data_IF_413597620292
#
_entry.id   IF_413597620292
#
_cell.length_a   1.000
_cell.length_b   1.000
_cell.length_c   1.000
_cell.angle_alpha   90.00
_cell.angle_beta   90.00
_cell.angle_gamma   90.00
#
_symmetry.space_group_name_H-M   'P 1'
#
loop_
_entity.id
_entity.type
_entity.pdbx_description
1 polymer ?
#
# COMPACT_ATOMS: atom_id res chain seq x y z
N UNK A 1 -34.99 -32.99 -7.98
CA UNK A 1 -33.24 -32.65 -7.46
C UNK A 1 -32.41 -31.75 -8.62
N UNK A 2 -32.86 -31.87 -9.90
CA UNK A 2 -32.03 -31.48 -11.38
C UNK A 2 -32.82 -29.62 -10.94
N UNK A 3 -34.10 -29.23 -10.47
CA UNK A 3 -34.36 -27.99 -10.60
C UNK A 3 -33.69 -27.05 -9.06
N UNK A 4 -33.53 -27.63 -8.01
CA UNK A 4 -32.65 -27.46 -6.78
C UNK A 4 -31.02 -26.89 -7.69
N UNK A 5 -30.67 -27.81 -8.58
CA UNK A 5 -29.35 -27.36 -9.16
C UNK A 5 -29.37 -26.35 -9.55
N UNK A 6 -30.63 -25.58 -10.48
CA UNK A 6 -30.40 -24.31 -11.85
C UNK A 6 -30.90 -23.48 -10.59
N UNK A 7 -31.37 -23.84 -9.20
CA UNK A 7 -31.87 -22.45 -8.77
C UNK A 7 -30.94 -22.16 -7.57
N UNK A 8 -29.89 -23.51 -7.46
CA UNK A 8 -28.43 -22.89 -6.54
C UNK A 8 -27.68 -22.41 -7.49
N UNK A 9 -27.56 -22.38 -8.73
CA UNK A 9 -26.40 -21.87 -9.61
C UNK A 9 -26.93 -20.57 -9.78
N UNK A 10 -28.20 -20.82 -10.26
CA UNK A 10 -28.88 -19.49 -10.45
C UNK A 10 -28.67 -17.99 -9.30
N UNK A 11 -28.92 -18.60 -7.84
CA UNK A 11 -28.82 -17.66 -7.13
C UNK A 11 -26.89 -17.79 -6.89
N UNK A 12 -26.21 -18.00 -7.01
CA UNK A 12 -24.68 -18.24 -6.78
C UNK A 12 -24.20 -17.46 -8.31
N UNK A 13 -24.85 -17.31 -9.29
CA UNK A 13 -24.33 -16.37 -10.43
C UNK A 13 -25.14 -15.25 -9.83
N UNK A 14 -26.21 -15.05 -9.85
CA UNK A 14 -27.17 -13.61 -9.18
C UNK A 14 -25.91 -12.97 -8.15
N UNK A 15 -25.28 -13.68 -7.18
CA UNK A 15 -24.77 -13.23 -6.21
C UNK A 15 -23.07 -12.81 -6.68
N UNK A 16 -22.49 -12.91 -7.76
CA UNK A 16 -21.65 -12.61 -8.30
C UNK A 16 -21.52 -11.48 -9.21
N UNK A 17 -22.37 -11.70 -10.13
CA UNK A 17 -22.89 -10.64 -10.82
C UNK A 17 -23.51 -8.91 -9.93
N UNK A 18 -24.29 -9.09 -8.99
CA UNK A 18 -24.31 -8.26 -8.29
C UNK A 18 -22.92 -7.66 -7.72
N UNK A 19 -21.89 -8.71 -6.98
CA UNK A 19 -21.01 -8.35 -6.03
C UNK A 19 -19.75 -7.52 -7.20
N UNK A 20 -19.96 -7.97 -8.46
CA UNK A 20 -18.86 -7.59 -9.39
C UNK A 20 -18.38 -6.10 -9.56
N UNK A 21 -19.53 -5.06 -9.46
CA UNK A 21 -18.91 -4.05 -9.53
C UNK A 21 -18.78 -3.06 -8.29
N UNK A 22 -19.37 -3.92 -7.21
CA UNK A 22 -19.17 -3.09 -6.13
C UNK A 22 -17.08 -3.52 -6.03
N UNK A 23 -16.93 -5.21 -6.23
CA UNK A 23 -15.15 -5.47 -6.27
C UNK A 23 -14.74 -4.57 -7.09
N UNK A 24 -15.29 -4.06 -8.58
CA UNK A 24 -14.62 -3.27 -9.26
C UNK A 24 -14.21 -1.89 -9.12
N UNK A 25 -15.03 -1.56 -8.34
CA UNK A 25 -15.06 0.12 -7.61
C UNK A 25 -13.68 0.19 -6.38
N UNK A 26 -13.67 -1.18 -5.46
CA UNK A 26 -12.80 -1.30 -4.62
C UNK A 26 -11.23 -1.34 -5.65
N UNK A 27 -11.32 -2.12 -6.27
CA UNK A 27 -9.71 -2.35 -7.57
C UNK A 27 -9.52 -1.00 -8.03
N UNK A 28 -10.57 -0.23 -8.40
CA UNK A 28 -10.43 1.23 -8.94
C UNK A 28 -9.97 2.15 -7.74
N UNK A 29 -10.56 2.12 -6.79
CA UNK A 29 -10.15 2.61 -5.48
C UNK A 29 -8.78 2.34 -5.11
N UNK A 30 -8.38 1.44 -4.93
CA UNK A 30 -7.03 0.66 -4.57
C UNK A 30 -5.95 1.37 -5.37
N UNK A 31 -5.45 1.18 -6.76
CA UNK A 31 -5.07 1.41 -7.81
C UNK A 31 -5.37 3.09 -7.68
N UNK A 32 -5.84 4.10 -7.50
CA UNK A 32 -5.69 5.56 -7.26
C UNK A 32 -5.48 5.00 -6.02
N UNK A 33 -4.87 4.88 -4.79
CA UNK A 33 -4.50 4.61 -3.87
C UNK A 33 -2.97 4.09 -3.84
N UNK A 34 -2.45 3.41 -4.51
CA UNK A 34 -1.18 3.42 -4.75
C UNK A 34 -0.77 3.83 -5.45
N UNK A 35 -1.01 4.47 -7.02
CA UNK A 35 -0.60 5.61 -7.16
C UNK A 35 0.03 7.25 -6.62
N UNK A 36 -0.87 7.39 -5.84
CA UNK A 36 -0.32 8.50 -4.79
C UNK A 36 0.36 8.33 -3.72
N UNK A 37 0.28 6.84 -3.22
CA UNK A 37 1.89 6.55 -2.26
C UNK A 37 2.57 6.45 -2.80
N UNK A 38 2.62 5.92 -4.43
CA UNK A 38 4.01 5.70 -4.79
C UNK A 38 4.49 7.70 -5.36
N UNK A 39 3.55 8.33 -5.83
CA UNK A 39 4.29 9.69 -6.13
C UNK A 39 4.53 10.35 -5.10
N UNK A 40 4.04 9.77 -3.61
CA UNK A 40 4.54 10.75 -2.70
C UNK A 40 5.94 10.22 -2.28
N UNK A 41 6.50 8.70 -1.98
CA UNK A 41 7.38 8.43 -1.72
C UNK A 41 8.07 8.63 -2.71
N UNK A 42 8.15 8.98 -4.07
CA UNK A 42 9.03 9.21 -5.14
C UNK A 42 9.46 10.79 -4.84
N UNK A 43 8.50 11.65 -4.28
CA UNK A 43 8.41 12.72 -4.03
C UNK A 43 9.55 13.19 -2.72
N UNK A 44 9.30 12.12 -1.86
CA UNK A 44 10.54 12.01 -1.11
C UNK A 44 11.97 11.64 -1.00
N UNK A 45 11.93 10.52 -2.07
CA UNK A 45 13.39 10.08 -2.37
C UNK A 45 14.12 11.33 -3.62
N UNK A 46 13.50 11.91 -4.05
CA UNK A 46 14.08 13.38 -4.77
C UNK A 46 14.25 14.11 -3.58
N UNK A 47 13.68 14.47 -2.81
CA UNK A 47 14.02 15.75 -1.38
C UNK A 47 14.97 15.13 -0.93
N UNK A 48 15.12 13.26 -0.32
CA UNK A 48 16.52 12.73 0.25
C UNK A 48 17.68 13.21 -0.43
N UNK A 49 17.66 12.84 -2.08
CA UNK A 49 18.71 13.16 -2.60
C UNK A 49 18.98 14.53 -2.97
N UNK A 50 18.72 15.67 -2.87
CA UNK A 50 18.64 16.81 -2.93
C UNK A 50 19.11 17.32 -1.53
N UNK A 51 18.90 16.76 -0.96
CA UNK A 51 19.48 17.38 0.91
C UNK A 51 20.45 16.64 0.87
N UNK A 52 20.44 15.52 0.69
CA UNK A 52 22.33 14.73 0.55
C UNK A 52 23.07 15.17 -0.31
N UNK A 53 22.62 15.79 -1.06
CA UNK A 53 23.83 16.24 -1.82
C UNK A 53 24.51 17.84 -1.64
N UNK A 54 23.30 18.50 -0.79
CA UNK A 54 23.38 20.15 -0.12
C UNK A 54 24.56 19.76 0.58
N UNK A 55 24.45 18.31 1.54
CA UNK A 55 24.85 17.82 3.06
C UNK A 55 26.14 17.50 2.67
N UNK A 56 26.79 17.29 1.15
CA UNK A 56 27.71 16.67 1.07
C UNK A 56 29.25 17.07 1.62
N UNK A 57 29.39 17.84 1.82
CA UNK A 57 30.80 18.84 2.45
C UNK A 57 30.60 18.50 3.88
N UNK A 58 29.27 18.78 4.86
CA UNK A 58 29.23 18.85 5.62
C UNK A 58 29.10 17.22 6.43
N UNK A 59 28.69 16.50 5.93
CA UNK A 59 29.41 14.99 5.86
C UNK A 59 30.50 14.79 6.13
N UNK A 60 31.19 14.87 5.52
CA UNK A 60 32.52 14.90 5.49
C UNK A 60 33.51 15.55 6.63
N UNK A 61 33.10 16.72 7.31
CA UNK A 61 33.04 16.97 8.31
C UNK A 61 32.83 16.41 9.83
N UNK A 62 31.16 15.89 9.00
CA UNK A 62 30.44 14.92 10.28
C UNK A 62 31.33 13.24 10.63
N UNK A 63 31.88 13.06 9.35
CA UNK A 63 32.89 11.65 9.47
C UNK A 63 34.03 11.33 10.50
N UNK A 64 34.92 13.03 10.24
CA UNK A 64 35.78 13.00 11.35
C UNK A 64 35.73 13.28 12.93
N UNK A 65 34.22 13.43 13.21
CA UNK A 65 33.38 13.55 14.35
C UNK A 65 32.77 12.17 14.70
N UNK A 66 33.83 11.71 15.66
CA UNK A 66 33.44 10.15 16.08
C UNK A 66 33.02 9.79 17.20
N UNK A 67 31.43 10.59 17.29
CA UNK A 67 31.25 10.30 18.33
C UNK A 67 29.72 10.52 18.19
N UNK A 68 28.80 9.50 18.51
CA UNK A 68 27.27 9.48 18.40
C UNK A 68 26.60 10.61 19.38
N UNK A 69 26.26 11.28 18.04
CA UNK A 69 26.07 13.07 18.57
C UNK A 69 24.15 13.06 18.71
N UNK A 70 23.71 11.96 17.52
CA UNK A 70 22.43 12.23 17.55
C UNK A 70 21.78 10.43 17.52
N UNK A 71 20.69 10.04 18.45
CA UNK A 71 20.16 9.13 18.13
C UNK A 71 18.83 9.35 18.33
N UNK A 72 17.73 8.43 17.34
CA UNK A 72 16.67 8.33 17.26
C UNK A 72 15.83 7.67 18.32
N UNK A 73 15.32 8.08 19.28
CA UNK A 73 15.14 7.70 20.51
C UNK A 73 13.88 6.76 20.39
N UNK A 74 12.85 7.12 19.43
CA UNK A 74 11.37 7.53 19.24
C UNK A 74 10.53 7.55 18.04
N UNK A 75 10.00 6.03 17.23
CA UNK A 75 9.16 6.45 15.87
C UNK A 75 8.11 6.29 16.37
N UNK A 76 7.83 7.62 16.07
CA UNK A 76 5.49 7.96 16.70
C UNK A 76 4.89 7.09 15.26
N UNK A 77 3.97 5.96 15.40
CA UNK A 77 3.20 5.73 14.16
C UNK A 77 1.85 5.62 14.64
N UNK A 78 1.35 5.52 14.04
CA UNK A 78 -0.41 4.94 14.10
C UNK A 78 -0.38 4.85 12.38
N UNK A 79 -2.05 3.98 12.82
CA UNK A 79 -2.56 2.66 11.95
C UNK A 79 -4.02 4.07 11.08
N UNK A 80 -3.94 4.18 9.88
CA UNK A 80 -5.28 4.83 9.26
C UNK A 80 -5.50 3.54 8.20
N UNK A 81 -6.86 3.44 8.18
CA UNK A 81 -7.48 2.72 7.28
C UNK A 81 -7.96 2.90 6.10
N UNK A 82 -7.66 2.57 4.78
CA UNK A 82 -7.45 3.31 3.53
C UNK A 82 -8.00 2.20 2.70
N UNK A 83 -9.48 2.55 2.00
CA UNK A 83 -9.87 1.11 0.99
C UNK A 83 -10.16 -0.10 1.54
N UNK A 84 -9.95 -0.02 3.18
CA UNK A 84 -9.85 -1.46 4.20
C UNK A 84 -9.04 -1.68 3.83
N UNK A 85 -7.55 -1.19 3.55
CA UNK A 85 -6.46 -1.86 4.06
C UNK A 85 -5.68 -0.86 5.42
N UNK A 86 -5.33 -1.38 6.68
CA UNK A 86 -4.66 -1.03 7.90
C UNK A 86 -3.11 -0.46 7.12
N UNK A 87 -2.83 1.04 7.08
CA UNK A 87 -1.97 1.13 6.18
C UNK A 87 -0.78 1.96 7.70
N UNK A 88 0.58 2.14 7.57
CA UNK A 88 1.44 2.66 8.55
C UNK A 88 1.33 4.34 8.60
N UNK A 89 0.96 4.74 9.12
CA UNK A 89 1.01 6.46 9.21
C UNK A 89 2.22 7.19 10.11
N UNK A 90 3.57 7.88 9.68
CA UNK A 90 4.21 8.85 10.70
C UNK A 90 3.65 9.89 11.54
N UNK A 91 3.94 9.63 12.10
CA UNK A 91 3.43 10.81 13.36
C UNK A 91 4.21 11.72 13.81
N UNK A 92 5.65 11.10 14.00
CA UNK A 92 7.01 11.88 14.42
C UNK A 92 8.09 11.10 14.42
N UNK A 93 9.23 11.91 14.83
CA UNK A 93 10.15 10.88 15.37
C UNK A 93 10.75 12.19 16.46
N UNK A 94 11.12 11.43 17.89
CA UNK A 94 11.88 11.85 18.67
C UNK A 94 13.08 11.62 18.84
N UNK A 95 14.23 12.61 19.19
CA UNK A 95 15.40 12.67 18.98
C UNK A 95 15.76 12.41 20.33
N UNK A 96 16.92 12.07 20.30
CA UNK A 96 17.87 12.58 21.66
C UNK A 96 19.42 12.93 21.09
N UNK A 97 20.07 14.12 21.45
CA UNK A 97 21.31 14.41 21.56
C UNK A 97 22.03 14.47 22.96
N UNK A 98 23.40 13.80 22.57
CA UNK A 98 23.68 13.93 23.42
C UNK A 98 24.69 15.25 23.94
N UNK A 99 24.66 15.10 25.12
CA UNK A 99 25.27 16.48 25.90
C UNK A 99 26.64 16.49 25.76
N UNK A 100 27.29 17.76 24.84
CA UNK A 100 28.38 18.61 24.49
C UNK A 100 28.55 19.96 24.95
N UNK A 101 29.75 19.55 25.41
CA UNK A 101 29.81 20.93 25.71
C UNK A 101 29.77 22.16 24.49
N UNK A 102 29.43 23.47 24.31
CA UNK A 102 29.17 24.31 23.70
C UNK A 102 30.62 25.14 22.90
N UNK A 103 31.16 24.82 24.60
CA UNK A 103 32.67 25.64 24.47
C UNK A 103 34.01 25.12 23.35
N UNK A 104 33.82 24.07 23.42
CA UNK A 104 34.65 23.14 22.54
C UNK A 104 34.45 22.69 21.20
N UNK A 105 33.27 23.14 20.71
CA UNK A 105 32.66 22.14 19.76
C UNK A 105 32.62 23.26 18.72
N UNK A 106 32.69 23.04 16.82
CA UNK A 106 32.82 23.98 15.79
C UNK A 106 31.27 24.32 15.84
N UNK A 107 31.08 25.59 15.49
CA UNK A 107 29.60 26.28 15.54
C UNK A 107 28.67 25.48 14.15
N UNK A 108 29.33 24.64 13.74
CA UNK A 108 28.42 24.51 12.36
C UNK A 108 28.07 22.89 13.22
N UNK A 109 28.07 22.32 14.20
CA UNK A 109 27.84 20.80 14.87
C UNK A 109 26.69 20.90 14.84
N UNK A 110 25.22 21.79 15.75
CA UNK A 110 24.35 22.61 16.08
C UNK A 110 23.52 22.23 14.25
N UNK A 111 24.16 23.18 13.58
CA UNK A 111 23.07 23.08 12.09
C UNK A 111 23.49 21.73 11.38
N UNK A 112 24.48 20.75 11.66
CA UNK A 112 24.74 19.07 10.99
C UNK A 112 23.62 18.45 11.82
N UNK A 113 23.66 19.13 13.20
CA UNK A 113 22.75 17.63 14.03
C UNK A 113 21.02 17.90 13.53
N UNK A 114 20.44 19.37 12.77
CA UNK A 114 19.08 19.66 12.19
C UNK A 114 19.24 19.55 11.28
N UNK A 115 20.51 19.37 10.29
CA UNK A 115 20.48 18.97 9.16
C UNK A 115 20.16 17.17 9.05
N UNK A 116 21.03 16.73 9.77
CA UNK A 116 20.95 15.07 9.92
C UNK A 116 19.34 14.48 10.25
N UNK A 117 18.65 15.60 11.29
CA UNK A 117 17.14 15.13 11.84
C UNK A 117 16.27 15.17 10.56
N UNK A 118 16.50 16.51 9.62
CA UNK A 118 16.05 16.62 8.89
C UNK A 118 16.31 15.57 7.93
N UNK A 119 17.37 14.72 7.35
CA UNK A 119 17.66 13.57 6.37
C UNK A 119 17.13 12.35 6.80
N UNK A 120 16.81 12.09 8.07
CA UNK A 120 16.48 10.90 9.00
C UNK A 120 15.01 11.20 8.79
N UNK A 121 14.24 12.29 8.86
CA UNK A 121 12.41 12.56 8.51
C UNK A 121 12.17 12.09 7.59
N UNK A 122 12.96 12.58 6.23
CA UNK A 122 12.89 12.75 5.00
C UNK A 122 13.02 10.75 4.67
N UNK A 123 14.15 10.22 5.26
CA UNK A 123 14.39 8.95 5.08
C UNK A 123 13.08 7.89 5.56
N UNK A 124 12.66 8.27 6.90
CA UNK A 124 11.64 7.40 7.23
C UNK A 124 9.89 8.05 6.64
N UNK A 125 9.79 9.15 5.99
CA UNK A 125 8.77 9.56 5.57
C UNK A 125 8.48 8.54 3.99
N UNK A 126 9.98 8.18 3.27
CA UNK A 126 9.87 7.64 2.38
C UNK A 126 9.91 6.39 2.35
N UNK A 127 9.98 5.69 3.52
CA UNK A 127 9.86 4.38 3.83
C UNK A 127 8.46 3.77 3.99
N UNK A 128 7.76 4.98 5.53
CA UNK A 128 6.72 4.74 5.25
C UNK A 128 5.49 4.84 4.17
N UNK A 129 5.79 5.93 3.09
CA UNK A 129 5.08 5.70 2.03
C UNK A 129 5.02 4.47 1.03
N UNK A 130 6.51 4.19 1.21
CA UNK A 130 6.84 2.46 0.53
C UNK A 130 6.02 1.66 0.45
N UNK A 131 5.80 1.74 1.92
CA UNK A 131 4.93 0.41 2.79
C UNK A 131 3.85 0.41 2.64
N UNK A 132 3.20 1.87 2.06
CA UNK A 132 2.03 1.84 2.30
C UNK A 132 1.57 1.56 1.05
N UNK A 133 2.59 1.86 0.18
CA UNK A 133 2.06 1.31 -1.40
C UNK A 133 2.11 -0.42 -1.34
N UNK A 134 3.07 -0.69 -0.71
CA UNK A 134 3.19 -2.04 -1.21
C UNK A 134 1.98 -2.59 -0.24
N UNK A 135 1.43 -2.08 0.86
CA UNK A 135 0.16 -2.96 0.92
C UNK A 135 -0.76 -2.36 0.50
N UNK A 136 -1.16 -1.18 -0.08
CA UNK A 136 -2.04 -1.54 -1.09
C UNK A 136 -2.31 -2.31 -2.42
N UNK A 137 -0.92 -2.05 -2.62
CA UNK A 137 -0.66 -2.48 -4.08
C UNK A 137 -0.44 -4.29 -3.69
N UNK A 138 -0.74 -5.02 -2.62
CA UNK A 138 -1.28 -5.82 -2.20
C UNK A 138 -2.33 -6.61 -2.27
N UNK A 139 -3.00 -5.88 -1.76
CA UNK A 139 -4.74 -5.63 -1.50
C UNK A 139 -5.85 -5.15 -2.90
N UNK A 140 -4.42 -4.39 -4.00
CA UNK A 140 -5.11 -4.44 -5.22
C UNK A 140 -4.93 -5.81 -6.07
N UNK A 141 -3.69 -6.29 -5.99
CA UNK A 141 -3.47 -7.53 -6.55
C UNK A 141 -4.68 -8.90 -6.34
N UNK A 142 -5.26 -8.99 -5.06
CA UNK A 142 -6.20 -10.09 -4.55
C UNK A 142 -7.29 -9.49 -5.22
N UNK A 143 -7.74 -7.95 -4.93
CA UNK A 143 -8.95 -7.08 -5.23
C UNK A 143 -9.31 -7.63 -7.51
N UNK A 144 -7.81 -7.48 -7.77
CA UNK A 144 -7.95 -7.64 -9.42
C UNK A 144 -8.09 -9.18 -9.53
N UNK A 145 -7.77 -9.90 -9.34
CA UNK A 145 -7.68 -11.79 -8.49
C UNK A 145 -9.15 -12.09 -9.22
N UNK A 146 -9.66 -11.52 -8.16
CA UNK A 146 -11.35 -11.91 -7.89
C UNK A 146 -11.32 -11.53 -8.67
N UNK A 147 -11.72 -10.38 -9.32
CA UNK A 147 -12.62 -9.31 -10.60
C UNK A 147 -12.50 -10.27 -11.98
N UNK A 148 -11.23 -10.62 -12.45
CA UNK A 148 -11.09 -11.53 -13.07
C UNK A 148 -11.37 -13.39 -12.93
N UNK A 149 -11.66 -13.39 -11.67
CA UNK A 149 -12.08 -14.82 -11.39
C UNK A 149 -13.50 -14.89 -11.60
N UNK A 150 -14.09 -13.85 -10.86
CA UNK A 150 -15.47 -13.52 -11.05
C UNK A 150 -16.14 -13.70 -12.44
N UNK A 151 -15.86 -12.42 -13.32
CA UNK A 151 -15.86 -11.54 -14.78
C UNK A 151 -15.52 -13.08 -15.68
N UNK A 152 -14.16 -13.63 -16.03
CA UNK A 152 -13.66 -14.56 -16.98
C UNK A 152 -14.07 -15.98 -16.44
N UNK A 153 -14.42 -16.13 -15.55
CA UNK A 153 -14.16 -18.03 -14.92
C UNK A 153 -15.26 -18.21 -14.31
N UNK A 154 -16.38 -17.36 -13.64
CA UNK A 154 -16.99 -17.86 -12.37
C UNK A 154 -18.56 -17.30 -13.19
N UNK A 155 -18.76 -16.57 -13.75
CA UNK A 155 -20.04 -16.14 -14.02
C UNK A 155 -20.10 -16.47 -15.97
N UNK A 156 -19.19 -16.65 -16.70
CA UNK A 156 -19.22 -17.26 -17.64
C UNK A 156 -19.24 -19.03 -17.58
N UNK A 157 -18.80 -19.40 -16.23
CA UNK A 157 -19.17 -21.10 -15.99
C UNK A 157 -20.24 -21.55 -15.51
N UNK A 158 -20.86 -20.46 -14.62
CA UNK A 158 -22.55 -20.55 -14.14
C UNK A 158 -23.49 -20.51 -15.32
N UNK A 159 -23.39 -19.65 -16.57
CA UNK A 159 -24.37 -19.07 -17.32
C UNK A 159 -24.08 -20.56 -18.42
N UNK A 160 -23.02 -21.03 -18.40
CA UNK A 160 -22.69 -22.18 -19.21
C UNK A 160 -23.20 -23.36 -19.12
N UNK A 161 -23.07 -23.84 -17.38
CA UNK A 161 -23.70 -24.62 -16.76
C UNK A 161 -25.20 -24.70 -16.47
N UNK A 162 -25.86 -23.32 -16.19
CA UNK A 162 -27.36 -23.34 -16.49
C UNK A 162 -27.85 -23.80 -18.03
N UNK A 163 -27.12 -23.02 -18.67
CA UNK A 163 -27.52 -23.60 -20.17
C UNK A 163 -27.46 -25.25 -21.22
N UNK A 164 -26.20 -25.38 -20.09
CA UNK A 164 -26.59 -26.85 -20.44
C UNK A 164 -27.51 -27.64 -19.38
N UNK A 165 -27.87 -27.40 -18.63
CA UNK A 165 -28.66 -28.02 -17.80
C UNK A 165 -30.38 -27.81 -18.58
N UNK A 166 -30.27 -26.84 -18.72
CA UNK A 166 -31.79 -26.35 -19.49
C UNK A 166 -32.33 -26.67 -20.69
N UNK A 167 -31.37 -27.25 -21.60
CA UNK A 167 -31.10 -27.79 -22.57
C UNK A 167 -31.27 -29.08 -22.59
N UNK A 168 -30.65 -29.30 -21.19
CA UNK A 168 -31.13 -31.40 -21.40
C UNK A 168 -32.07 -31.39 -21.12
N UNK A 169 -33.00 -30.64 -19.62
CA UNK A 169 -34.51 -30.36 -19.51
C UNK A 169 -35.37 -30.52 -20.61
N UNK A 170 -34.73 -29.84 -21.39
CA UNK A 170 -35.78 -29.42 -22.74
C UNK A 170 -36.00 -30.82 -23.41
N UNK A 171 -34.40 -31.57 -23.88
CA UNK A 171 -34.52 -32.63 -24.37
C UNK A 171 -35.36 -33.55 -23.95
N UNK A 172 -35.24 -34.07 -22.44
CA UNK A 172 -35.77 -35.06 -21.98
C UNK A 172 -37.66 -34.97 -21.70
N UNK A 173 -37.92 -33.74 -21.83
CA UNK A 173 -39.72 -33.06 -22.22
C UNK A 173 -39.43 -33.38 -23.62
N UNK A 174 -38.80 -33.22 -24.59
CA UNK A 174 -39.65 -33.72 -25.90
C UNK A 174 -39.13 -35.20 -25.98
N UNK A 175 -38.16 -35.98 -25.40
CA UNK A 175 -38.38 -37.60 -25.28
C UNK A 175 -40.01 -38.67 -24.89
N UNK A 176 -40.13 -37.49 -24.17
CA UNK A 176 -42.31 -37.94 -23.21
C UNK A 176 -42.79 -37.74 -24.13
#
# INVERSE_FOLDING_TARGET
>A
QRQMCIRDRDKQLKMRVRALPTIKNKESALRSEVKKAKQVADEFNVKLEETLNSLNDMLQLYDEYKEDILVVKDVRMSVKKIAGVKTPVLDGVDYEVKDFSLFNQPGWLLDGVEYIKEVVSIALEREFFTRKMELLDRARKKTTQKVNLYEKVQIPGFQEAIRKIKRFLEDEENLS
#
